data_IF_192389364825
#
_entry.id   IF_192389364825
#
_cell.length_a   1.000
_cell.length_b   1.000
_cell.length_c   1.000
_cell.angle_alpha   90.00
_cell.angle_beta   90.00
_cell.angle_gamma   90.00
#
_symmetry.space_group_name_H-M   'P 1'
#
loop_
_entity.id
_entity.type
_entity.pdbx_description
1 polymer ?
#
# COMPACT_ATOMS: atom_id res chain seq x y z
N UNK A 1 -11.79 17.26 12.73
CA UNK A 1 -10.18 17.30 12.47
C UNK A 1 -8.93 17.95 12.26
N UNK A 2 -8.23 17.46 13.79
CA UNK A 2 -7.31 18.68 14.33
C UNK A 2 -5.91 18.51 13.06
N UNK A 3 -5.75 19.42 12.98
CA UNK A 3 -4.53 20.06 11.85
C UNK A 3 -3.29 19.51 12.79
N UNK A 4 -2.50 18.78 12.01
CA UNK A 4 -1.43 18.45 13.10
C UNK A 4 0.24 19.28 12.37
N UNK A 5 -0.18 19.95 11.65
CA UNK A 5 1.09 20.92 11.61
C UNK A 5 0.36 22.64 12.40
N UNK A 6 -0.68 22.97 12.61
CA UNK A 6 -1.07 23.98 13.01
C UNK A 6 -1.99 23.90 14.28
N UNK A 7 -2.45 22.62 14.84
CA UNK A 7 -3.22 22.65 15.21
C UNK A 7 -4.66 23.21 15.35
N UNK A 8 -5.13 23.81 14.14
CA UNK A 8 -6.49 24.34 14.07
C UNK A 8 -7.68 23.16 13.83
N UNK A 9 -8.54 23.25 14.59
CA UNK A 9 -9.75 22.11 14.19
C UNK A 9 -10.32 22.65 12.89
N UNK A 10 -10.39 21.73 11.69
CA UNK A 10 -11.07 21.44 10.32
C UNK A 10 -11.87 21.08 10.62
N UNK A 11 -13.23 20.71 9.40
CA UNK A 11 -14.17 19.84 9.77
C UNK A 11 -13.72 18.91 8.48
N UNK A 12 -14.52 16.85 8.65
CA UNK A 12 -13.61 15.78 8.32
C UNK A 12 -13.57 16.03 6.53
N UNK A 13 -14.37 16.53 6.48
CA UNK A 13 -14.33 16.94 4.63
C UNK A 13 -13.44 17.53 3.68
N UNK A 14 -12.77 18.07 4.48
CA UNK A 14 -11.95 18.64 4.15
C UNK A 14 -10.40 18.86 3.87
N UNK A 15 -9.99 18.16 2.44
CA UNK A 15 -8.52 17.73 2.21
C UNK A 15 -7.25 18.39 2.56
N UNK A 16 -7.79 19.74 2.88
CA UNK A 16 -6.44 21.15 3.15
C UNK A 16 -7.03 21.98 4.66
N UNK A 17 -5.66 22.20 5.39
CA UNK A 17 -6.06 22.81 6.69
C UNK A 17 -6.49 24.31 6.16
N UNK A 18 -7.38 24.96 6.61
CA UNK A 18 -7.80 26.59 6.56
C UNK A 18 -7.09 27.39 6.93
N UNK A 19 -6.35 27.30 7.73
CA UNK A 19 -5.74 27.84 8.46
C UNK A 19 -4.00 28.00 7.75
N UNK A 20 -3.61 27.07 7.24
CA UNK A 20 -1.95 26.98 7.30
C UNK A 20 -1.55 26.01 5.90
N UNK A 21 -2.87 25.76 5.18
CA UNK A 21 -2.92 24.81 4.08
C UNK A 21 -2.29 23.52 4.03
N UNK A 22 -1.54 23.25 4.91
CA UNK A 22 -1.45 21.38 5.36
C UNK A 22 -2.31 20.49 4.93
N UNK A 23 -1.94 19.53 3.87
CA UNK A 23 -2.89 18.47 4.02
C UNK A 23 -3.40 17.56 5.02
N UNK A 24 -4.84 17.32 5.00
CA UNK A 24 -5.51 16.25 5.56
C UNK A 24 -5.40 15.35 5.91
N UNK A 25 -5.17 13.89 6.40
CA UNK A 25 -5.34 13.07 6.41
C UNK A 25 -6.76 12.35 6.17
N UNK A 26 -7.11 11.48 4.83
CA UNK A 26 -7.96 11.26 4.26
C UNK A 26 -8.18 10.06 5.20
N UNK A 27 -9.67 9.85 5.60
CA UNK A 27 -10.02 8.38 6.17
C UNK A 27 -10.00 7.60 4.99
N UNK A 28 -9.26 6.32 5.21
CA UNK A 28 -8.92 5.61 4.66
C UNK A 28 -7.92 5.48 3.63
N UNK A 29 -6.54 6.11 4.25
CA UNK A 29 -5.27 6.76 2.84
C UNK A 29 -4.43 5.04 3.70
N UNK A 30 -4.35 3.67 3.08
CA UNK A 30 -3.70 2.86 3.03
C UNK A 30 -2.02 3.25 3.22
N UNK A 31 -1.01 4.34 3.48
CA UNK A 31 -0.30 4.47 3.91
C UNK A 31 -0.47 4.97 5.71
N UNK A 32 -1.36 4.84 6.15
CA UNK A 32 -1.71 4.84 7.69
C UNK A 32 -1.94 3.32 7.72
N UNK A 33 -0.21 2.85 8.25
CA UNK A 33 0.57 0.99 8.18
C UNK A 33 -0.88 0.76 8.94
N UNK A 34 -1.65 -0.37 8.19
CA UNK A 34 -2.57 -0.78 8.68
C UNK A 34 -2.10 -1.23 10.42
N UNK A 35 -2.50 -1.43 11.21
CA UNK A 35 -2.42 -1.64 12.20
C UNK A 35 -2.10 -3.08 13.24
N UNK A 36 -2.47 -3.73 12.08
CA UNK A 36 -1.98 -5.14 12.29
C UNK A 36 -0.75 -5.52 12.53
N UNK A 37 -0.31 -4.53 13.07
CA UNK A 37 1.32 -4.73 13.50
C UNK A 37 1.02 -5.33 15.51
N UNK A 38 0.10 -5.40 15.21
CA UNK A 38 -0.53 -6.19 16.73
C UNK A 38 0.34 -7.71 16.90
N UNK A 39 0.68 -8.47 16.11
CA UNK A 39 1.17 -9.77 15.63
C UNK A 39 2.58 -9.15 14.96
N UNK A 40 3.37 -9.72 15.48
CA UNK A 40 4.95 -10.20 15.31
C UNK A 40 4.96 -10.84 14.26
N UNK A 41 5.17 -10.45 12.85
CA UNK A 41 5.27 -10.96 11.64
C UNK A 41 6.00 -12.51 11.77
N UNK A 42 5.96 -13.69 11.98
CA UNK A 42 6.81 -14.71 11.51
C UNK A 42 7.59 -14.83 10.70
N UNK A 43 8.72 -15.14 11.37
CA UNK A 43 10.14 -14.93 10.41
C UNK A 43 10.05 -15.84 9.53
N UNK A 44 9.34 -15.47 8.91
CA UNK A 44 9.42 -16.42 7.05
C UNK A 44 10.24 -15.29 6.56
N UNK A 45 11.58 -16.15 5.68
CA UNK A 45 12.18 -15.65 5.00
C UNK A 45 11.92 -14.66 3.71
N UNK A 46 12.61 -13.38 4.17
CA UNK A 46 12.28 -12.69 2.50
C UNK A 46 12.08 -13.33 1.56
N UNK A 47 11.12 -13.53 1.03
CA UNK A 47 10.78 -14.10 -0.26
C UNK A 47 11.52 -13.04 -0.94
N UNK A 48 12.35 -13.84 -2.44
CA UNK A 48 12.80 -13.08 -3.51
C UNK A 48 11.54 -12.78 -4.85
N UNK A 49 11.30 -11.15 -3.93
CA UNK A 49 10.10 -11.10 -4.65
C UNK A 49 10.27 -10.70 -6.37
N UNK A 50 11.70 -10.67 -6.74
CA UNK A 50 11.99 -10.45 -7.99
C UNK A 50 11.19 -10.79 -9.44
N UNK A 51 10.87 -10.56 -9.78
CA UNK A 51 10.48 -10.68 -11.64
C UNK A 51 11.03 -11.72 -12.43
N UNK A 52 12.67 -11.73 -11.79
CA UNK A 52 13.68 -12.58 -12.40
C UNK A 52 13.60 -14.18 -12.18
N UNK A 53 12.54 -14.43 -10.84
CA UNK A 53 12.68 -15.89 -10.08
C UNK A 53 11.55 -16.55 -10.69
N UNK A 54 11.19 -15.76 -11.86
CA UNK A 54 10.26 -17.03 -12.53
C UNK A 54 10.91 -17.48 -13.16
N UNK A 55 11.45 -19.26 -13.41
CA UNK A 55 11.31 -19.92 -14.56
C UNK A 55 10.43 -20.38 -15.37
N UNK A 56 10.71 -20.94 -16.57
CA UNK A 56 10.11 -21.41 -17.99
C UNK A 56 9.15 -22.62 -17.32
N UNK A 57 10.31 -23.46 -16.46
CA UNK A 57 9.34 -24.39 -15.74
C UNK A 57 8.00 -24.21 -14.69
N UNK A 58 7.71 -22.89 -14.28
CA UNK A 58 6.87 -22.60 -13.43
C UNK A 58 5.93 -22.36 -14.21
N UNK A 59 5.68 -22.04 -15.51
CA UNK A 59 4.79 -21.77 -16.63
C UNK A 59 3.99 -23.11 -16.85
N UNK A 60 2.76 -23.19 -16.59
CA UNK A 60 1.79 -24.39 -17.22
C UNK A 60 1.74 -24.80 -18.15
N UNK A 61 2.23 -25.80 -19.09
CA UNK A 61 2.00 -26.68 -20.48
C UNK A 61 0.51 -26.01 -21.08
N UNK A 62 -0.28 -25.73 -20.94
CA UNK A 62 -1.63 -25.57 -21.24
C UNK A 62 -1.27 -24.12 -21.30
N UNK A 63 -0.57 -22.76 -21.58
CA UNK A 63 -0.33 -21.74 -21.99
C UNK A 63 1.32 -21.41 -22.68
N UNK A 64 1.79 -22.66 -23.29
CA UNK A 64 2.70 -22.52 -23.92
C UNK A 64 2.58 -22.56 -25.67
N UNK A 65 1.30 -23.26 -25.41
CA UNK A 65 1.06 -24.19 -26.83
C UNK A 65 -0.02 -23.02 -27.64
N UNK A 66 0.28 -22.01 -27.36
CA UNK A 66 -0.73 -20.71 -28.43
C UNK A 66 0.14 -19.78 -28.61
N UNK A 67 1.38 -20.08 -29.41
CA UNK A 67 2.31 -18.87 -29.88
C UNK A 67 2.79 -19.35 -31.45
N UNK A 68 2.10 -20.48 -32.01
CA UNK A 68 2.81 -21.11 -33.46
C UNK A 68 1.32 -20.93 -34.50
N UNK A 69 0.82 -19.45 -34.80
CA UNK A 69 0.68 -19.30 -36.21
C UNK A 69 0.08 -18.20 -36.05
#
# INVERSE_FOLDING_TARGET
MKCTRCGFENPDYLEYCENCSAQLPKKGDPTARPSWGFVKAPTWGEPDFSADSVSEDDVPEDFVSDSET
#
